data_IF_276632984978
#
_entry.id   IF_276632984978
#
_cell.length_a   1.000
_cell.length_b   1.000
_cell.length_c   1.000
_cell.angle_alpha   90.00
_cell.angle_beta   90.00
_cell.angle_gamma   90.00
#
_symmetry.space_group_name_H-M   'P 1'
#
loop_
_entity.id
_entity.type
_entity.pdbx_description
1 polymer ?
#
# COMPACT_ATOMS: atom_id res chain seq x y z
N UNK A 1 -16.80 -3.85 -3.15
CA UNK A 1 -15.76 -3.11 -4.37
C UNK A 1 -15.28 -2.08 -3.93
N UNK A 2 -13.80 -1.75 -4.76
CA UNK A 2 -13.05 -0.78 -4.52
C UNK A 2 -13.05 0.07 -5.61
N UNK A 3 -12.93 1.42 -5.87
CA UNK A 3 -13.05 2.39 -6.45
C UNK A 3 -11.47 3.07 -6.73
N UNK A 4 -10.71 2.43 -7.74
CA UNK A 4 -9.16 2.78 -7.52
C UNK A 4 -9.16 3.36 -8.97
N UNK A 5 -8.09 4.46 -8.88
CA UNK A 5 -7.86 5.23 -10.50
C UNK A 5 -6.47 3.88 -11.08
N UNK A 6 -6.98 3.70 -12.28
CA UNK A 6 -6.43 2.99 -12.86
C UNK A 6 -4.99 3.99 -13.91
N UNK A 7 -3.80 3.85 -13.11
CA UNK A 7 -2.86 4.50 -13.62
C UNK A 7 -1.45 3.66 -14.54
N UNK A 8 -2.21 2.09 -14.93
CA UNK A 8 -1.71 1.10 -15.92
C UNK A 8 -2.51 1.84 -17.47
N UNK A 9 -3.17 1.91 -17.30
CA UNK A 9 -4.50 2.59 -18.39
C UNK A 9 -3.77 3.67 -19.33
N UNK A 10 -4.37 3.81 -20.64
CA UNK A 10 -3.92 4.61 -21.81
C UNK A 10 -3.25 6.47 -21.34
N UNK A 11 -3.90 6.23 -20.18
CA UNK A 11 -3.20 8.10 -19.45
C UNK A 11 -1.95 7.85 -19.47
N UNK A 12 -1.19 7.22 -18.77
CA UNK A 12 0.18 6.45 -18.86
C UNK A 12 1.16 6.73 -20.12
N UNK A 13 0.34 5.80 -20.98
CA UNK A 13 1.00 5.69 -22.06
C UNK A 13 1.30 7.26 -23.00
N UNK A 14 -0.02 7.95 -22.38
CA UNK A 14 -0.08 9.36 -23.10
C UNK A 14 1.22 10.54 -22.44
N UNK A 15 1.50 10.07 -21.15
CA UNK A 15 2.01 11.33 -20.74
C UNK A 15 3.40 10.55 -20.17
N UNK A 16 3.89 9.46 -20.93
CA UNK A 16 5.36 8.85 -21.58
C UNK A 16 5.72 8.61 -19.87
N UNK A 17 4.89 8.85 -18.86
CA UNK A 17 5.49 8.23 -17.69
C UNK A 17 5.03 7.01 -17.11
N UNK A 18 5.44 5.99 -17.88
CA UNK A 18 5.12 4.59 -17.69
C UNK A 18 6.13 3.87 -16.57
N UNK A 19 6.93 3.86 -16.75
CA UNK A 19 8.36 2.86 -15.58
C UNK A 19 8.74 3.78 -14.41
N UNK A 20 8.15 5.31 -14.99
CA UNK A 20 8.64 5.98 -13.68
C UNK A 20 7.54 6.26 -13.11
N UNK A 21 6.17 5.99 -13.09
CA UNK A 21 5.50 6.11 -12.47
C UNK A 21 5.82 5.38 -11.05
N UNK A 22 5.97 3.75 -11.39
CA UNK A 22 6.71 2.84 -10.77
C UNK A 22 7.60 2.83 -10.08
N UNK A 23 8.90 3.32 -10.96
CA UNK A 23 10.21 3.71 -10.02
C UNK A 23 10.60 5.34 -9.41
N UNK A 24 9.38 6.09 -9.44
CA UNK A 24 9.57 7.49 -8.87
C UNK A 24 10.79 7.30 -7.44
N UNK A 25 11.16 7.78 -6.95
CA UNK A 25 11.66 8.45 -5.60
C UNK A 25 9.96 8.83 -4.84
N UNK A 26 9.95 8.00 -3.77
CA UNK A 26 9.05 8.32 -2.42
C UNK A 26 8.75 9.55 -2.76
N UNK A 27 9.83 10.69 -2.21
CA UNK A 27 9.74 12.18 -2.26
C UNK A 27 9.15 12.92 -3.37
N UNK A 28 8.70 11.92 -4.70
CA UNK A 28 8.27 12.65 -5.70
C UNK A 28 6.58 12.19 -5.70
N UNK A 29 6.65 10.90 -5.63
CA UNK A 29 5.24 10.36 -5.71
C UNK A 29 4.26 10.18 -4.72
N UNK A 30 4.58 10.13 -3.40
CA UNK A 30 3.96 10.56 -2.17
C UNK A 30 3.04 12.05 -2.29
N UNK A 31 3.64 12.97 -2.51
CA UNK A 31 2.90 14.67 -2.75
C UNK A 31 2.04 14.27 -3.81
N UNK A 32 2.14 13.90 -5.01
CA UNK A 32 1.25 13.23 -6.34
C UNK A 32 0.08 12.38 -5.41
N UNK A 33 0.18 11.36 -4.53
CA UNK A 33 -0.76 10.45 -4.41
C UNK A 33 -1.41 11.22 -3.58
N UNK A 34 -0.95 11.94 -2.47
CA UNK A 34 -1.79 12.93 -1.58
C UNK A 34 -2.59 14.11 -2.10
N UNK A 35 -1.62 14.67 -3.25
CA UNK A 35 -2.75 15.30 -4.19
C UNK A 35 -4.39 14.84 -4.69
N UNK A 36 -4.05 13.82 -5.11
CA UNK A 36 -5.05 13.25 -5.57
C UNK A 36 -6.09 12.57 -5.15
N UNK A 37 -5.55 12.01 -3.67
CA UNK A 37 -6.60 11.54 -2.73
C UNK A 37 -7.63 12.89 -2.20
N UNK A 38 -6.80 13.78 -2.21
CA UNK A 38 -7.51 15.23 -1.62
C UNK A 38 -8.84 16.08 -2.74
N UNK A 39 -8.05 15.55 -3.94
CA UNK A 39 -8.89 15.99 -4.69
C UNK A 39 -9.99 15.23 -5.23
N UNK A 40 -9.80 13.57 -5.23
CA UNK A 40 -11.00 12.64 -5.49
C UNK A 40 -10.79 11.80 -4.54
N UNK A 41 -12.08 12.49 -3.25
CA UNK A 41 -12.00 11.42 -2.11
C UNK A 41 -13.11 10.44 -2.12
N UNK A 42 -13.76 10.18 -3.14
CA UNK A 42 -14.29 9.04 -3.53
C UNK A 42 -13.54 8.01 -4.02
N UNK A 43 -12.80 7.84 -4.67
CA UNK A 43 -11.46 7.01 -4.76
C UNK A 43 -11.07 6.34 -3.22
N UNK A 44 -11.31 4.74 -3.24
CA UNK A 44 -10.24 4.20 -2.20
C UNK A 44 -8.72 3.88 -2.76
N UNK A 45 -8.24 4.44 -3.58
CA UNK A 45 -7.05 4.14 -4.03
C UNK A 45 -6.59 4.48 -5.74
N UNK A 46 -5.09 4.20 -5.39
CA UNK A 46 -4.69 4.04 -6.96
C UNK A 46 -4.38 2.66 -7.11
N UNK A 47 -4.26 2.31 -8.65
CA UNK A 47 -3.64 1.26 -9.24
C UNK A 47 -2.49 1.21 -10.00
N UNK A 48 -1.32 0.46 -10.03
CA UNK A 48 -0.23 0.77 -10.32
C UNK A 48 0.54 -0.64 -10.79
N UNK A 49 1.58 -0.07 -11.67
CA UNK A 49 2.63 -1.29 -12.06
C UNK A 49 3.36 -1.44 -11.28
N UNK A 50 3.83 -1.93 -10.30
CA UNK A 50 4.94 -2.08 -9.40
C UNK A 50 6.15 -2.32 -9.67
N UNK A 51 7.25 -1.71 -9.50
CA UNK A 51 8.48 -2.09 -9.83
C UNK A 51 9.39 -3.14 -9.91
N UNK A 52 8.97 -3.99 -9.40
CA UNK A 52 9.59 -5.23 -8.92
C UNK A 52 9.44 -6.08 -10.32
N UNK A 53 8.73 -5.66 -11.78
CA UNK A 53 8.53 -5.94 -12.73
C UNK A 53 7.52 -7.45 -12.28
N UNK A 54 6.91 -7.74 -13.18
CA UNK A 54 5.75 -9.11 -13.53
C UNK A 54 4.69 -8.45 -13.68
N UNK A 55 3.28 -9.47 -13.87
CA UNK A 55 2.10 -9.66 -14.30
C UNK A 55 1.57 -8.90 -12.56
N UNK A 56 2.04 -8.78 -11.79
CA UNK A 56 1.69 -8.18 -10.15
C UNK A 56 0.59 -6.27 -10.38
N UNK A 57 -0.34 -6.62 -9.59
CA UNK A 57 -0.81 -5.39 -9.59
C UNK A 57 -0.59 -4.86 -8.50
N UNK A 58 -0.31 -3.74 -8.17
CA UNK A 58 -0.29 -3.08 -6.92
C UNK A 58 -1.25 -2.33 -6.56
N UNK A 59 -1.42 -1.69 -5.44
CA UNK A 59 -2.65 -0.65 -5.12
C UNK A 59 -2.02 0.12 -3.55
N UNK A 60 -2.21 1.25 -4.01
CA UNK A 60 -2.05 2.61 -2.99
C UNK A 60 -3.63 2.80 -2.21
N UNK A 61 -3.79 1.90 -0.86
CA UNK A 61 -4.78 2.27 -0.69
C UNK A 61 -4.93 3.84 0.03
N UNK A 62 -6.24 4.53 -0.21
CA UNK A 62 -6.28 5.58 0.65
C UNK A 62 -6.82 5.58 2.19
N UNK A 63 -7.20 4.24 2.03
CA UNK A 63 -7.52 4.04 3.75
C UNK A 63 -6.30 3.89 4.70
N UNK A 64 -6.82 5.12 5.53
CA UNK A 64 -5.78 4.91 6.99
C UNK A 64 -6.26 3.90 8.00
N UNK A 65 -5.31 3.59 8.93
CA UNK A 65 -5.60 3.16 9.98
C UNK A 65 -6.11 3.49 10.55
N UNK A 66 -7.42 2.91 11.33
CA UNK A 66 -8.19 3.52 11.92
C UNK A 66 -7.64 4.33 12.96
N UNK A 67 -8.57 5.68 13.24
CA UNK A 67 -7.69 6.73 14.48
C UNK A 67 -7.45 6.01 15.87
N UNK A 68 -8.02 4.77 15.71
CA UNK A 68 -7.79 4.10 17.08
C UNK A 68 -6.60 3.07 17.51
N UNK A 69 -5.67 3.03 16.27
CA UNK A 69 -4.38 3.04 16.09
C UNK A 69 -3.27 4.09 16.54
N UNK A 70 -4.05 5.38 16.64
CA UNK A 70 -3.35 6.64 17.46
C UNK A 70 -3.39 6.47 18.50
N UNK A 71 -2.87 5.43 19.59
CA UNK A 71 -2.30 5.26 20.83
C UNK A 71 -0.94 5.57 20.99
N UNK A 72 -0.46 6.37 21.55
CA UNK A 72 1.50 6.07 21.63
C UNK A 72 1.82 4.62 21.78
N UNK A 73 2.73 4.41 20.98
CA UNK A 73 3.37 3.02 20.56
C UNK A 73 4.22 2.66 21.79
N UNK A 74 3.64 2.04 23.29
CA UNK A 74 4.40 1.96 24.40
C UNK A 74 5.58 0.76 24.28
N UNK A 75 5.37 -0.19 23.01
CA UNK A 75 6.21 -1.13 22.08
C UNK A 75 6.52 -1.26 21.24
N UNK A 76 7.76 -0.85 20.40
CA UNK A 76 8.16 -1.30 19.16
C UNK A 76 8.90 -2.39 19.06
N UNK A 77 9.04 -3.45 18.45
CA UNK A 77 10.01 -4.05 18.53
C UNK A 77 10.08 -5.01 17.45
N UNK A 78 11.19 -5.65 16.27
CA UNK A 78 11.55 -6.22 15.31
C UNK A 78 10.32 -7.49 14.83
N UNK A 79 9.67 -7.43 13.89
CA UNK A 79 8.58 -8.67 13.67
C UNK A 79 8.96 -10.21 13.91
N UNK A 80 10.40 -10.21 13.73
CA UNK A 80 11.07 -11.37 14.18
C UNK A 80 11.36 -11.43 15.27
N UNK A 81 10.69 -10.89 16.42
CA UNK A 81 10.95 -10.71 17.78
C UNK A 81 10.18 -12.31 18.43
N UNK A 82 11.18 -13.03 19.18
CA UNK A 82 10.09 -14.60 19.53
C UNK A 82 8.52 -14.62 20.28
N UNK A 83 8.26 -13.41 20.53
CA UNK A 83 7.36 -12.84 22.20
C UNK A 83 5.92 -12.58 21.01
N UNK A 84 6.62 -11.69 19.36
CA UNK A 84 5.68 -11.69 19.07
C UNK A 84 5.16 -12.73 17.70
N UNK A 85 5.72 -13.86 17.44
CA UNK A 85 5.40 -14.80 16.69
C UNK A 85 4.55 -15.36 16.63
N UNK A 86 4.18 -15.98 18.29
CA UNK A 86 2.98 -16.08 18.68
C UNK A 86 1.38 -15.97 18.23
N UNK A 87 1.86 -14.07 18.52
CA UNK A 87 0.22 -13.45 18.21
C UNK A 87 0.45 -13.40 16.58
N UNK A 88 1.40 -13.04 16.22
CA UNK A 88 0.72 -12.18 14.38
C UNK A 88 0.55 -13.78 14.27
N UNK A 89 1.22 -15.03 14.03
CA UNK A 89 0.53 -16.03 13.70
C UNK A 89 -0.97 -16.58 14.15
N UNK A 90 -1.05 -16.51 14.95
CA UNK A 90 -2.79 -16.04 15.52
C UNK A 90 -3.62 -15.04 14.63
N UNK A 91 -3.08 -13.81 14.88
CA UNK A 91 -3.49 -13.06 14.13
C UNK A 91 -3.67 -13.64 12.57
N UNK A 92 -3.02 -13.41 11.97
CA UNK A 92 -2.83 -13.70 10.48
C UNK A 92 -3.92 -15.31 10.24
N UNK A 93 -4.21 -16.46 11.19
CA UNK A 93 -4.85 -16.97 11.14
C UNK A 93 -6.66 -16.55 11.04
N UNK A 94 -6.92 -16.29 12.12
CA UNK A 94 -8.14 -15.22 12.08
C UNK A 94 -8.56 -14.48 10.89
N UNK A 95 -7.54 -13.86 10.09
CA UNK A 95 -7.64 -12.73 9.16
C UNK A 95 -7.53 -14.06 7.61
N UNK A 96 -7.49 -15.50 7.85
CA UNK A 96 -7.21 -16.38 6.75
C UNK A 96 -5.60 -16.21 5.89
N UNK A 97 -4.60 -15.85 6.73
CA UNK A 97 -3.61 -15.69 5.91
C UNK A 97 -2.26 -16.89 6.81
N UNK A 98 -1.53 -17.40 5.95
CA UNK A 98 -0.53 -18.22 6.60
C UNK A 98 0.62 -17.39 6.77
N UNK A 99 1.56 -17.42 7.89
CA UNK A 99 2.32 -16.60 8.30
C UNK A 99 3.88 -17.17 7.74
N UNK A 100 3.96 -17.49 7.01
CA UNK A 100 5.65 -17.53 7.06
C UNK A 100 6.80 -16.59 7.59
N UNK A 101 7.44 -17.23 8.78
CA UNK A 101 8.01 -16.73 9.30
C UNK A 101 9.91 -17.62 8.66
N UNK A 102 10.66 -16.26 7.92
CA UNK A 102 11.85 -16.32 7.06
C UNK A 102 13.34 -15.39 8.60
#
# INVERSE_FOLDING_TARGET
DLRLLDLRGPWAQRTRTGTHLSTAPHERSQPWARAIRRRYPQLHGLLYTPATGGRAVAAALNETSSPHLGGQIELSRPLHHPQLLPLVGEVGQRLGYSIEVV
#
